data_IF_998228260250
#
_entry.id   IF_998228260250
#
_cell.length_a   1.000
_cell.length_b   1.000
_cell.length_c   1.000
_cell.angle_alpha   90.00
_cell.angle_beta   90.00
_cell.angle_gamma   90.00
#
_symmetry.space_group_name_H-M   'P 1'
#
loop_
_entity.id
_entity.type
_entity.pdbx_description
1 polymer ?
#
# COMPACT_ATOMS: atom_id res chain seq x y z
N UNK A 1 13.58 18.29 -18.24
CA UNK A 1 12.74 16.92 -19.02
C UNK A 1 12.34 17.12 -20.90
N UNK A 2 12.99 16.79 -21.58
CA UNK A 2 12.63 17.00 -23.12
C UNK A 2 11.57 16.34 -23.48
N UNK A 3 10.75 17.01 -24.44
CA UNK A 3 9.47 16.19 -24.91
C UNK A 3 9.19 16.20 -26.39
N UNK A 4 9.22 14.95 -27.28
CA UNK A 4 8.96 15.12 -28.56
C UNK A 4 7.79 14.86 -28.97
N UNK A 5 7.22 15.56 -29.82
CA UNK A 5 6.03 15.13 -30.37
C UNK A 5 6.06 13.89 -31.56
N UNK A 6 4.93 13.29 -31.68
CA UNK A 6 4.91 11.90 -32.41
C UNK A 6 3.35 12.00 -33.18
N UNK A 7 3.56 11.11 -34.24
CA UNK A 7 2.07 11.02 -34.38
C UNK A 7 0.93 10.77 -33.81
N UNK A 8 1.43 10.08 -32.95
CA UNK A 8 0.32 9.25 -31.72
C UNK A 8 0.26 9.65 -30.30
N UNK A 9 1.21 10.74 -30.12
CA UNK A 9 1.49 11.51 -28.56
C UNK A 9 2.88 11.94 -28.75
N UNK A 10 2.83 11.90 -27.21
CA UNK A 10 4.59 12.58 -26.79
C UNK A 10 5.62 11.65 -26.42
N UNK A 11 6.83 11.85 -26.59
CA UNK A 11 7.60 10.90 -26.07
C UNK A 11 8.76 11.43 -25.05
N UNK A 12 9.04 10.97 -24.18
CA UNK A 12 10.07 11.40 -23.27
C UNK A 12 11.03 10.59 -22.66
N UNK A 13 11.81 10.94 -22.11
CA UNK A 13 13.17 10.22 -22.13
C UNK A 13 13.74 10.48 -20.75
N UNK A 14 14.07 9.26 -19.85
CA UNK A 14 14.75 9.61 -17.85
C UNK A 14 15.77 8.46 -18.10
N UNK A 15 16.62 8.60 -17.10
CA UNK A 15 17.34 7.73 -16.67
C UNK A 15 16.50 6.44 -15.84
N UNK A 16 15.88 7.01 -14.50
CA UNK A 16 14.90 6.32 -14.14
C UNK A 16 13.29 6.68 -13.92
N UNK A 17 12.57 5.58 -14.42
CA UNK A 17 11.31 6.01 -14.37
C UNK A 17 10.63 5.45 -12.90
N UNK A 18 10.22 6.44 -12.05
CA UNK A 18 9.48 5.91 -10.90
C UNK A 18 8.02 5.79 -11.13
N UNK A 19 7.40 4.53 -11.06
CA UNK A 19 6.16 4.18 -11.58
C UNK A 19 5.22 3.81 -10.52
N UNK A 20 4.65 5.24 -10.18
CA UNK A 20 3.92 5.61 -9.34
C UNK A 20 4.33 6.40 -7.84
N UNK A 21 3.14 7.62 -7.66
CA UNK A 21 3.66 8.56 -6.60
C UNK A 21 2.98 8.80 -4.97
N UNK A 22 2.77 7.19 -4.30
CA UNK A 22 2.58 6.77 -2.95
C UNK A 22 3.85 6.89 -2.42
N UNK A 23 4.05 6.01 -1.19
CA UNK A 23 4.87 6.52 0.07
C UNK A 23 6.75 6.08 -0.68
N UNK A 24 6.50 4.72 -1.36
CA UNK A 24 7.51 3.82 -2.02
C UNK A 24 7.72 4.74 -3.39
N UNK A 25 7.15 5.79 -4.05
CA UNK A 25 7.22 6.29 -5.05
C UNK A 25 8.67 7.44 -4.85
N UNK A 26 7.53 8.31 -3.25
CA UNK A 26 8.43 9.77 -2.56
C UNK A 26 9.69 9.02 -1.70
N UNK A 27 9.66 7.67 -1.24
CA UNK A 27 11.31 7.22 -1.31
C UNK A 27 12.26 6.96 -2.14
N UNK A 28 12.18 6.36 -3.14
CA UNK A 28 12.85 6.82 -4.82
C UNK A 28 12.72 7.48 -4.84
N UNK A 29 11.99 8.68 -5.24
CA UNK A 29 12.44 10.18 -5.94
C UNK A 29 13.22 10.75 -5.24
N UNK A 30 13.19 11.25 -3.69
CA UNK A 30 13.96 11.17 -2.86
C UNK A 30 15.71 10.73 -2.46
N UNK A 31 15.24 9.46 -3.26
CA UNK A 31 16.96 8.68 -2.56
C UNK A 31 17.44 8.97 -4.46
N UNK A 32 17.03 8.53 -5.54
CA UNK A 32 17.12 8.92 -6.86
C UNK A 32 18.05 10.66 -6.85
N UNK A 33 17.00 11.56 -6.35
CA UNK A 33 17.61 12.73 -6.26
C UNK A 33 19.18 12.84 -5.47
N UNK A 34 19.26 12.26 -4.31
CA UNK A 34 20.62 12.38 -4.11
C UNK A 34 21.71 12.11 -4.10
N UNK A 35 21.29 11.25 -5.19
CA UNK A 35 22.28 9.93 -6.33
C UNK A 35 22.30 10.90 -7.71
N UNK A 36 21.74 12.21 -7.70
CA UNK A 36 22.12 13.40 -8.93
C UNK A 36 21.57 12.37 -10.27
N UNK A 37 20.50 11.41 -10.55
CA UNK A 37 19.87 10.57 -11.27
C UNK A 37 18.94 11.41 -12.11
N UNK A 38 19.17 11.16 -13.48
CA UNK A 38 17.65 11.90 -14.38
C UNK A 38 16.81 11.22 -13.99
N UNK A 39 15.48 11.70 -13.55
CA UNK A 39 14.42 11.03 -12.82
C UNK A 39 13.20 11.56 -13.54
N UNK A 40 12.43 10.78 -13.81
CA UNK A 40 11.13 11.20 -14.23
C UNK A 40 9.91 10.43 -12.96
N UNK A 41 9.01 10.96 -12.23
CA UNK A 41 7.93 10.20 -11.75
C UNK A 41 6.76 10.67 -12.10
N UNK A 42 5.36 9.24 -12.58
CA UNK A 42 4.92 9.27 -12.98
C UNK A 42 3.77 8.66 -11.98
N UNK A 43 2.17 8.93 -11.80
CA UNK A 43 1.23 8.73 -11.10
C UNK A 43 0.05 9.07 -11.65
N UNK A 44 -1.30 8.39 -11.61
CA UNK A 44 -2.31 8.22 -11.50
C UNK A 44 -3.17 10.00 -11.14
N UNK A 45 -2.36 9.84 -10.13
CA UNK A 45 -3.50 11.29 -9.42
C UNK A 45 -2.03 12.17 -8.86
N UNK A 46 -2.67 12.85 -8.53
CA UNK A 46 -1.60 14.30 -7.75
C UNK A 46 -0.93 13.32 -6.40
N UNK A 47 0.39 14.12 -6.71
CA UNK A 47 1.57 13.76 -5.69
C UNK A 47 1.31 13.89 -4.15
N UNK A 48 0.76 14.99 -4.01
CA UNK A 48 -0.19 15.55 -2.21
C UNK A 48 -0.89 14.25 -1.56
N UNK A 49 -1.80 14.07 -2.78
CA UNK A 49 -2.72 13.03 -1.71
C UNK A 49 -2.77 11.52 -2.65
N UNK A 50 -2.12 11.41 -3.63
CA UNK A 50 -1.86 9.82 -4.28
C UNK A 50 -0.88 8.65 -3.35
N UNK A 51 -1.86 7.60 -3.43
CA UNK A 51 -0.93 6.22 -2.32
C UNK A 51 -2.20 6.54 -1.25
N UNK A 52 -1.79 5.01 -0.32
CA UNK A 52 -2.54 4.64 0.52
C UNK A 52 -2.24 5.85 2.03
N UNK A 53 -0.67 6.61 1.49
CA UNK A 53 -0.27 7.60 2.25
C UNK A 53 -1.10 8.79 2.12
N UNK A 54 -1.84 8.83 1.03
CA UNK A 54 -3.23 10.33 0.93
C UNK A 54 -3.97 10.35 1.95
N UNK A 55 -4.42 9.34 2.11
CA UNK A 55 -5.50 9.86 3.30
C UNK A 55 -4.87 9.60 4.79
N UNK A 56 -3.50 9.93 4.90
CA UNK A 56 -3.00 9.93 6.55
C UNK A 56 -2.83 8.64 6.78
N UNK A 57 -1.76 8.40 7.82
CA UNK A 57 -1.32 7.37 8.77
C UNK A 57 -0.51 8.15 9.88
N UNK A 58 -1.11 7.09 11.12
CA UNK A 58 -0.85 7.71 12.61
C UNK A 58 0.42 6.90 13.46
N UNK A 59 1.45 6.36 12.10
CA UNK A 59 2.75 5.54 12.54
C UNK A 59 3.84 5.00 11.23
N UNK A 60 5.20 4.91 11.64
CA UNK A 60 5.67 4.66 10.91
C UNK A 60 6.34 3.39 11.61
N UNK A 61 6.30 2.55 10.92
CA UNK A 61 7.04 1.25 11.38
C UNK A 61 8.61 1.31 11.58
N UNK A 62 9.36 1.37 12.66
CA UNK A 62 10.91 1.92 12.61
C UNK A 62 11.09 0.96 14.05
N UNK A 63 12.38 -0.25 13.49
CA UNK A 63 13.20 -0.82 14.13
C UNK A 63 14.46 0.21 14.18
N UNK A 64 15.18 0.44 15.23
CA UNK A 64 15.94 1.87 14.94
C UNK A 64 16.97 1.53 15.56
N UNK A 65 17.51 -0.13 16.25
CA UNK A 65 18.26 -0.42 16.75
C UNK A 65 19.07 0.07 17.73
N UNK A 66 17.86 0.31 18.97
CA UNK A 66 18.30 0.78 19.88
C UNK A 66 18.43 0.09 21.34
N UNK A 67 18.89 0.52 22.64
CA UNK A 67 18.84 -0.21 23.44
C UNK A 67 17.31 -0.79 24.45
N UNK A 68 16.43 -0.15 23.41
CA UNK A 68 14.89 -1.19 23.59
C UNK A 68 14.59 -2.69 23.86
N UNK A 69 14.14 -3.14 24.08
CA UNK A 69 14.29 -4.73 24.01
C UNK A 69 13.50 -5.15 23.01
N UNK A 70 13.96 -5.75 21.73
CA UNK A 70 13.65 -6.10 20.76
C UNK A 70 13.66 -5.42 19.28
N UNK A 71 14.43 -3.95 19.68
CA UNK A 71 14.99 -3.29 18.56
C UNK A 71 16.39 -3.15 17.87
N UNK A 72 16.28 -4.42 17.82
CA UNK A 72 17.46 -5.39 16.96
C UNK A 72 17.72 -5.37 15.64
N UNK A 73 18.41 -5.84 14.73
CA UNK A 73 17.97 -5.87 13.09
C UNK A 73 18.03 -7.90 13.47
N UNK A 74 18.41 -8.68 14.47
CA UNK A 74 18.13 -9.26 14.26
C UNK A 74 16.57 -9.92 14.39
N UNK A 75 16.38 -9.30 15.70
CA UNK A 75 14.68 -9.41 16.09
C UNK A 75 14.05 -8.78 14.94
N UNK A 76 13.89 -8.11 14.06
CA UNK A 76 13.68 -7.30 12.65
C UNK A 76 12.84 -8.55 11.83
N UNK A 77 14.68 -8.96 10.89
CA UNK A 77 14.93 -9.52 10.03
C UNK A 77 14.02 -10.70 10.37
N UNK A 78 14.58 -11.62 11.43
CA UNK A 78 13.93 -13.07 12.36
C UNK A 78 12.23 -12.91 12.57
N UNK A 79 11.51 -11.72 12.68
CA UNK A 79 10.60 -11.46 12.55
C UNK A 79 9.81 -11.52 11.01
N UNK A 80 10.38 -10.88 10.28
CA UNK A 80 9.61 -11.07 9.01
C UNK A 80 10.09 -12.19 8.13
N UNK A 81 10.89 -13.22 8.60
CA UNK A 81 11.67 -14.37 7.69
C UNK A 81 9.89 -15.03 8.41
N UNK A 82 10.11 -15.27 9.69
CA UNK A 82 9.22 -16.14 10.40
C UNK A 82 7.73 -15.80 9.79
N UNK A 83 7.33 -14.61 9.62
CA UNK A 83 5.44 -13.94 10.12
C UNK A 83 5.22 -14.05 8.10
N UNK A 84 6.05 -13.71 6.97
CA UNK A 84 5.94 -13.07 5.73
C UNK A 84 6.79 -14.25 4.75
N UNK A 85 5.91 -14.72 3.81
CA UNK A 85 6.52 -15.34 2.66
C UNK A 85 6.80 -14.85 1.80
N UNK A 86 7.91 -14.98 1.09
CA UNK A 86 8.47 -14.60 -0.05
C UNK A 86 9.61 -13.30 0.02
N UNK A 87 9.78 -12.91 1.29
CA UNK A 87 11.30 -12.09 1.37
C UNK A 87 12.44 -13.06 1.33
N UNK A 88 13.59 -12.12 1.55
CA UNK A 88 14.87 -12.60 1.12
C UNK A 88 15.63 -11.95 2.52
N UNK A 89 16.10 -12.67 3.22
CA UNK A 89 17.02 -12.12 4.23
C UNK A 89 18.03 -11.06 3.87
N UNK A 90 18.87 -10.93 2.78
CA UNK A 90 19.73 -9.52 2.39
C UNK A 90 18.41 -8.40 2.44
N UNK A 91 16.89 -8.68 1.83
CA UNK A 91 16.43 -7.53 1.61
C UNK A 91 15.66 -7.09 2.81
N UNK A 92 15.52 -7.91 3.53
CA UNK A 92 15.27 -6.98 4.88
C UNK A 92 15.94 -6.61 5.64
N UNK A 93 17.13 -7.26 5.71
CA UNK A 93 18.69 -5.89 6.26
C UNK A 93 18.67 -4.63 5.93
N UNK A 94 18.42 -4.69 4.14
CA UNK A 94 18.59 -3.49 3.37
C UNK A 94 17.00 -2.43 3.85
N UNK A 95 16.30 -2.98 4.38
CA UNK A 95 14.68 -2.34 4.52
C UNK A 95 15.33 -1.84 6.17
N UNK A 96 15.80 -2.48 7.01
CA UNK A 96 16.38 -2.15 8.29
C UNK A 96 17.63 -1.21 8.20
N UNK A 97 17.99 -0.99 7.08
CA UNK A 97 19.19 0.17 7.20
C UNK A 97 18.79 0.81 6.72
N UNK A 98 17.36 1.22 5.73
CA UNK A 98 16.83 2.31 5.00
C UNK A 98 15.89 2.72 5.82
N UNK A 99 15.56 2.26 7.58
CA UNK A 99 14.56 2.87 8.26
C UNK A 99 15.24 4.09 8.77
N UNK A 100 16.64 4.48 9.78
CA UNK A 100 17.14 5.55 10.15
C UNK A 100 16.75 7.07 9.53
N UNK A 101 17.44 6.30 7.53
CA UNK A 101 17.22 7.71 6.76
C UNK A 101 16.06 8.34 6.83
N UNK A 102 14.73 7.19 6.09
CA UNK A 102 13.47 7.67 6.72
C UNK A 102 13.30 8.13 7.26
N UNK A 103 13.12 7.70 8.28
CA UNK A 103 12.89 8.94 9.53
C UNK A 103 13.26 9.90 9.79
N UNK A 104 14.59 10.44 9.22
CA UNK A 104 15.18 11.00 9.12
C UNK A 104 14.83 12.23 7.85
N UNK A 105 14.03 11.73 6.95
CA UNK A 105 13.68 12.15 6.14
C UNK A 105 11.59 13.05 6.42
N UNK A 106 11.43 11.93 7.39
CA UNK A 106 10.09 12.47 8.29
C UNK A 106 10.01 14.08 8.98
N UNK A 107 11.59 13.47 9.82
CA UNK A 107 12.07 14.65 10.74
C UNK A 107 12.10 16.17 9.85
N UNK A 108 12.42 15.94 8.76
CA UNK A 108 13.05 17.15 7.77
C UNK A 108 11.30 17.40 7.06
N UNK A 109 10.98 16.73 7.42
CA UNK A 109 9.27 17.76 6.30
C UNK A 109 7.73 17.84 7.35
N UNK A 110 8.84 18.54 8.60
CA UNK A 110 7.87 18.59 9.90
C UNK A 110 6.68 17.72 10.37
N UNK A 111 7.18 16.57 9.86
CA UNK A 111 6.10 14.90 10.99
C UNK A 111 6.31 15.74 12.10
N UNK A 112 5.01 15.23 13.42
CA UNK A 112 5.12 15.55 14.53
C UNK A 112 4.89 14.01 14.94
N UNK A 113 5.84 14.17 15.84
CA UNK A 113 6.05 12.16 16.66
C UNK A 113 5.14 12.72 17.80
N UNK A 114 4.67 11.29 18.57
CA UNK A 114 3.94 11.71 19.61
C UNK A 114 5.11 11.82 20.60
N UNK A 115 5.29 12.48 21.45
CA UNK A 115 6.02 12.01 22.85
C UNK A 115 5.48 12.36 23.88
N UNK A 116 5.78 11.12 24.89
CA UNK A 116 5.43 10.90 26.15
C UNK A 116 6.82 10.53 27.25
N UNK A 117 6.57 11.33 28.40
CA UNK A 117 8.08 10.94 28.93
C UNK A 117 9.39 11.38 28.58
N UNK A 118 9.35 12.77 27.87
CA UNK A 118 10.46 13.67 27.24
C UNK A 118 10.87 12.52 26.02
N UNK A 119 10.58 11.54 25.72
CA UNK A 119 10.59 10.32 24.22
C UNK A 119 9.49 10.36 23.23
N UNK A 120 10.69 9.57 22.26
CA UNK A 120 9.23 9.44 20.99
C UNK A 120 8.02 8.13 21.52
N UNK A 121 7.29 7.86 21.82
CA UNK A 121 6.30 7.52 21.63
C UNK A 121 6.69 6.18 20.75
N UNK A 122 6.72 4.87 21.39
CA UNK A 122 6.44 3.69 20.26
C UNK A 122 5.49 2.97 21.44
N UNK A 123 5.10 1.65 20.42
CA UNK A 123 4.28 0.56 20.69
C UNK A 123 4.42 -0.82 20.03
N UNK A 124 3.65 -1.59 20.92
CA UNK A 124 4.19 -3.21 20.12
C UNK A 124 2.78 -3.39 19.38
N UNK A 125 3.35 -3.87 18.46
CA UNK A 125 1.92 -4.29 17.23
C UNK A 125 1.74 -5.11 16.30
N UNK A 126 0.63 -5.91 15.97
CA UNK A 126 0.97 -6.88 14.91
C UNK A 126 1.41 -8.32 15.78
N UNK A 127 2.08 -8.60 16.88
CA UNK A 127 2.63 -10.06 17.14
C UNK A 127 4.21 -9.49 17.11
N UNK A 128 4.81 -8.45 16.66
CA UNK A 128 5.68 -8.10 16.38
C UNK A 128 6.68 -7.62 18.29
N UNK A 129 7.60 -8.53 18.38
CA UNK A 129 8.49 -8.75 19.14
C UNK A 129 9.17 -7.50 20.02
N UNK A 130 9.17 -6.45 19.29
CA UNK A 130 9.94 -4.86 20.24
C UNK A 130 8.32 -3.64 20.13
N UNK A 131 8.88 -2.66 20.59
CA UNK A 131 8.12 -1.50 20.46
C UNK A 131 8.61 -0.75 18.98
N UNK A 132 8.06 -1.15 17.97
CA UNK A 132 8.19 -0.61 16.69
C UNK A 132 7.56 0.66 16.19
N UNK A 133 6.08 0.21 16.89
CA UNK A 133 5.50 1.41 15.99
C UNK A 133 5.53 3.39 16.60
N UNK A 134 6.43 3.51 15.69
CA UNK A 134 6.84 4.68 15.96
C UNK A 134 5.19 5.95 15.63
N UNK A 135 5.00 6.57 16.74
CA UNK A 135 3.41 6.92 16.51
C UNK A 135 3.75 8.89 16.00
N UNK A 136 2.56 8.83 15.14
CA UNK A 136 2.31 10.42 14.52
C UNK A 136 1.33 10.93 14.88
N UNK A 137 1.37 12.05 14.76
CA UNK A 137 0.07 12.48 15.38
C UNK A 137 -0.41 13.84 14.08
N UNK A 138 0.28 14.35 13.17
CA UNK A 138 -0.20 14.68 12.17
C UNK A 138 -0.09 14.43 11.12
N UNK A 139 -0.37 12.89 10.92
CA UNK A 139 -0.93 11.38 9.98
C UNK A 139 -1.26 12.54 8.54
N UNK A 140 -1.95 13.02 8.34
CA UNK A 140 -3.32 13.42 7.56
C UNK A 140 -2.20 14.47 6.54
N UNK A 141 -1.63 15.17 7.19
CA UNK A 141 -0.91 16.06 6.56
C UNK A 141 0.84 15.45 5.85
N UNK A 142 1.19 15.03 6.45
CA UNK A 142 2.45 13.48 5.96
C UNK A 142 2.74 13.88 4.32
N UNK A 143 2.09 13.48 3.89
CA UNK A 143 1.76 13.57 2.29
C UNK A 143 2.15 14.34 1.68
N UNK A 144 1.31 15.46 1.94
CA UNK A 144 1.25 16.88 1.42
C UNK A 144 2.64 17.72 1.43
N UNK A 145 3.67 17.17 3.30
CA UNK A 145 4.92 17.51 3.22
C UNK A 145 5.91 16.95 2.86
N UNK A 146 5.71 15.91 2.58
CA UNK A 146 6.34 14.75 1.65
C UNK A 146 6.76 14.79 0.07
N UNK A 147 5.42 15.18 -0.61
CA UNK A 147 5.27 16.02 -1.68
C UNK A 147 6.10 17.65 -1.96
N UNK A 148 5.99 18.20 -1.58
CA UNK A 148 6.45 19.60 -1.36
C UNK A 148 7.99 19.41 -1.24
N UNK A 149 8.72 18.22 -0.55
CA UNK A 149 10.34 18.17 -0.19
C UNK A 149 10.32 17.34 -1.96
N UNK A 150 9.55 16.40 -2.24
CA UNK A 150 10.14 16.02 -3.50
C UNK A 150 9.73 16.89 -4.89
N UNK A 151 8.87 17.81 -4.91
CA UNK A 151 8.86 19.26 -5.92
C UNK A 151 10.09 20.09 -5.72
N UNK A 152 10.67 20.02 -4.51
CA UNK A 152 11.77 20.57 -4.37
C UNK A 152 13.06 19.95 -4.71
N UNK A 153 12.80 18.58 -5.12
CA UNK A 153 14.28 17.80 -5.21
C UNK A 153 14.94 17.75 -6.59
N UNK A 154 14.39 18.96 -7.36
CA UNK A 154 14.45 18.70 -8.70
C UNK A 154 14.18 17.31 -9.93
N UNK A 155 13.41 16.30 -9.14
CA UNK A 155 12.66 15.47 -9.59
C UNK A 155 11.67 16.07 -10.99
N UNK A 156 11.46 15.51 -12.26
CA UNK A 156 10.55 15.88 -13.04
C UNK A 156 9.46 14.79 -12.40
N UNK A 157 7.64 15.32 -11.92
CA UNK A 157 6.75 14.68 -11.98
C UNK A 157 5.76 14.86 -13.13
N UNK A 158 4.90 14.10 -13.57
CA UNK A 158 4.08 13.80 -14.24
C UNK A 158 2.88 13.24 -13.78
N UNK A 159 1.96 14.00 -13.13
CA UNK A 159 0.90 13.57 -12.41
C UNK A 159 -0.57 13.80 -12.96
N UNK A 160 -1.13 12.98 -12.72
CA UNK A 160 -2.67 12.70 -13.29
C UNK A 160 -2.13 11.81 -14.59
N UNK A 161 -1.38 10.73 -14.54
CA UNK A 161 -1.26 10.02 -15.52
C UNK A 161 -1.26 8.38 -15.49
N UNK A 162 -2.31 8.09 -15.72
CA UNK A 162 -2.54 6.47 -16.23
C UNK A 162 -1.74 5.81 -17.09
N UNK A 163 -1.02 4.63 -16.00
CA UNK A 163 0.04 4.11 -16.89
C UNK A 163 -1.04 2.69 -17.48
N UNK A 164 -0.90 2.09 -18.75
CA UNK A 164 -1.72 1.61 -19.46
C UNK A 164 -1.04 0.34 -20.25
N UNK A 165 0.77 0.53 -19.71
CA UNK A 165 1.36 -0.77 -20.84
C UNK A 165 2.91 -0.33 -20.47
N UNK A 166 3.65 -1.52 -19.72
CA UNK A 166 5.51 -1.50 -19.95
C UNK A 166 5.56 -1.85 -21.12
N UNK A 167 7.04 -1.66 -21.62
CA UNK A 167 7.01 -2.63 -22.35
C UNK A 167 8.57 -2.90 -22.12
N UNK A 168 9.02 -4.31 -22.49
CA UNK A 168 10.49 -4.66 -22.54
C UNK A 168 10.58 -5.11 -24.14
N UNK A 169 12.17 -5.74 -23.88
CA UNK A 169 12.57 -6.22 -25.54
C UNK A 169 13.86 -7.00 -24.59
N UNK A 170 14.12 -8.20 -25.34
CA UNK A 170 15.17 -8.89 -24.74
C UNK A 170 15.25 -9.32 -22.91
N UNK A 171 14.00 -9.33 -22.09
CA UNK A 171 13.97 -9.51 -21.02
C UNK A 171 14.59 -8.32 -19.85
N UNK A 172 14.63 -7.26 -20.90
CA UNK A 172 14.85 -5.35 -20.79
C UNK A 172 13.98 -4.76 -20.50
N UNK A 173 13.81 -4.30 -19.24
CA UNK A 173 12.49 -2.97 -19.30
C UNK A 173 13.12 -1.90 -21.00
N UNK A 174 12.30 -1.13 -21.19
CA UNK A 174 12.26 -0.01 -22.14
C UNK A 174 11.37 1.29 -21.50
N UNK A 175 10.70 1.11 -20.75
CA UNK A 175 9.62 2.17 -20.42
C UNK A 175 8.38 1.76 -20.28
N UNK A 176 7.36 2.65 -20.36
CA UNK A 176 6.01 2.64 -20.22
C UNK A 176 5.27 3.45 -21.29
N UNK A 177 3.65 3.13 -21.25
CA UNK A 177 2.96 3.95 -22.36
C UNK A 177 1.88 4.03 -21.20
N UNK A 178 0.58 5.42 -21.38
CA UNK A 178 0.00 6.03 -21.18
C UNK A 178 -0.54 6.95 -21.39
N UNK A 179 -1.49 7.56 -20.36
CA UNK A 179 -2.28 8.87 -21.08
C UNK A 179 -2.48 10.03 -19.70
N UNK A 180 -2.38 11.18 -20.10
CA UNK A 180 -2.75 11.91 -18.65
C UNK A 180 -4.54 11.93 -18.89
N UNK A 181 -4.97 12.01 -17.91
CA UNK A 181 -6.44 11.91 -17.36
C UNK A 181 -7.51 12.85 -17.70
N UNK A 182 -6.76 13.87 -17.37
CA UNK A 182 -7.16 15.26 -17.61
C UNK A 182 -6.74 15.89 -19.30
N UNK A 183 -5.64 16.03 -19.50
CA UNK A 183 -5.66 16.31 -21.04
C UNK A 183 -5.91 15.45 -21.94
N UNK A 184 -5.41 14.08 -21.92
CA UNK A 184 -6.01 12.77 -23.03
C UNK A 184 -4.67 12.47 -23.53
N UNK A 185 -3.44 13.63 -23.49
CA UNK A 185 -2.53 13.31 -24.26
C UNK A 185 -1.75 12.23 -23.78
N UNK A 186 -1.11 11.41 -24.93
CA UNK A 186 -0.65 9.75 -24.77
C UNK A 186 0.85 10.09 -24.63
N UNK A 187 1.20 9.70 -23.50
CA UNK A 187 2.57 9.92 -23.72
C UNK A 187 3.52 7.95 -23.13
N UNK A 188 4.96 7.85 -24.51
CA UNK A 188 5.86 7.02 -24.02
C UNK A 188 6.72 7.83 -23.75
N UNK A 189 7.06 6.44 -22.41
CA UNK A 189 8.30 7.28 -21.55
C UNK A 189 9.34 6.45 -21.75
N UNK A 190 10.56 6.32 -22.25
CA UNK A 190 11.63 5.10 -22.32
C UNK A 190 12.26 5.66 -21.51
N UNK A 191 13.11 4.41 -20.63
CA UNK A 191 14.27 4.95 -19.47
C UNK A 191 15.42 3.80 -19.66
N UNK A 192 16.43 3.93 -18.44
CA UNK A 192 17.04 2.94 -18.59
C UNK A 192 16.56 1.95 -17.54
N UNK A 193 16.03 2.08 -16.59
CA UNK A 193 15.76 1.50 -15.25
C UNK A 193 14.24 2.01 -14.94
N UNK A 194 13.74 1.27 -14.33
CA UNK A 194 12.39 1.90 -13.42
C UNK A 194 12.14 0.75 -12.33
N UNK A 195 11.24 1.87 -11.50
CA UNK A 195 10.74 1.43 -10.14
C UNK A 195 9.35 1.52 -10.24
N UNK A 196 9.06 0.04 -9.89
CA UNK A 196 7.67 -0.29 -9.92
C UNK A 196 6.80 0.11 -8.32
N UNK A 197 6.59 1.13 -8.38
CA UNK A 197 5.99 1.91 -6.84
C UNK A 197 4.56 1.93 -6.92
N UNK A 198 3.71 1.35 -7.51
CA UNK A 198 2.20 1.58 -8.39
C UNK A 198 1.04 0.94 -6.68
N UNK A 199 1.80 0.36 -5.83
CA UNK A 199 0.75 -0.23 -4.49
C UNK A 199 0.69 -1.69 -4.86
N UNK A 200 0.68 -1.98 -4.11
CA UNK A 200 0.70 -4.07 -3.46
C UNK A 200 -1.35 -3.84 -3.43
N UNK A 201 -1.26 -2.87 -2.96
CA UNK A 201 -2.86 -2.87 -2.10
C UNK A 201 -4.03 -2.98 -3.17
N UNK A 202 -4.06 -3.93 -4.13
CA UNK A 202 -5.34 -3.50 -5.10
C UNK A 202 -7.17 -3.68 -3.92
N UNK A 203 -7.72 -2.83 -4.82
CA UNK A 203 -8.65 -2.49 -3.38
C UNK A 203 -9.90 -2.69 -4.37
N UNK A 204 -11.63 -2.74 -3.94
CA UNK A 204 -12.44 -2.83 -4.66
C UNK A 204 -12.83 -4.51 -4.92
N UNK A 205 -12.01 -5.27 -4.24
CA UNK A 205 -12.15 -6.57 -4.71
C UNK A 205 -13.43 -7.62 -3.80
N UNK A 206 -13.68 -6.63 -2.82
CA UNK A 206 -15.13 -7.44 -1.82
C UNK A 206 -16.33 -6.87 -1.69
N UNK A 207 -17.34 -6.79 -1.89
CA UNK A 207 -18.39 -5.94 -1.50
C UNK A 207 -18.14 -5.76 0.44
N UNK A 208 -18.15 -4.63 0.83
CA UNK A 208 -18.59 -4.44 2.10
C UNK A 208 -20.06 -3.80 2.82
N UNK A 209 -20.30 -3.51 4.04
CA UNK A 209 -21.63 -3.36 4.55
C UNK A 209 -22.37 -2.08 4.06
N UNK A 210 -20.82 -1.04 3.09
CA UNK A 210 -21.74 0.51 2.92
C UNK A 210 -22.09 0.45 1.51
N UNK A 211 -22.26 -0.50 0.90
CA UNK A 211 -22.75 -0.65 -0.55
C UNK A 211 -21.79 0.01 -1.54
N UNK A 212 -21.27 0.79 -1.31
CA UNK A 212 -20.14 1.48 -1.98
C UNK A 212 -18.64 0.85 -2.63
N UNK A 213 -18.52 0.56 -3.43
CA UNK A 213 -17.35 -0.09 -3.71
C UNK A 213 -16.32 0.76 -3.65
N UNK A 214 -16.17 2.03 -3.48
CA UNK A 214 -15.23 3.14 -3.25
C UNK A 214 -14.78 3.49 -1.61
N UNK A 215 -16.01 2.95 -0.67
CA UNK A 215 -15.76 3.21 0.20
C UNK A 215 -14.70 1.93 1.10
N UNK A 216 -13.46 1.87 0.61
CA UNK A 216 -12.68 1.03 1.31
C UNK A 216 -11.31 1.29 1.65
N UNK A 217 -10.40 0.63 2.66
CA UNK A 217 -9.21 0.57 3.43
C UNK A 217 -8.23 1.93 2.71
N UNK A 218 -7.79 1.37 1.51
CA UNK A 218 -6.86 2.50 0.95
C UNK A 218 -7.35 2.71 -0.34
N UNK A 219 -6.60 3.38 -1.44
CA UNK A 219 -6.87 4.35 -2.30
C UNK A 219 -7.42 3.11 -3.37
N UNK A 220 -8.98 3.37 -3.27
CA UNK A 220 -9.98 2.99 -4.51
C UNK A 220 -9.27 2.79 -5.54
N UNK A 221 -8.68 3.62 -6.40
CA UNK A 221 -8.14 3.64 -7.61
C UNK A 221 -7.00 2.56 -7.73
N UNK A 222 -6.43 2.38 -6.88
CA UNK A 222 -5.36 0.60 -6.91
C UNK A 222 -6.12 -0.46 -7.08
N UNK A 223 -6.30 -0.80 -8.41
CA UNK A 223 -6.76 -1.63 -9.00
C UNK A 223 -5.84 -2.97 -9.51
N UNK A 224 -4.55 -2.92 -8.66
CA UNK A 224 -3.71 -3.88 -9.00
C UNK A 224 -2.49 -4.23 -10.34
N UNK A 225 -2.50 -2.64 -10.32
CA UNK A 225 -1.37 -2.32 -11.63
C UNK A 225 -0.02 -3.07 -11.32
N UNK A 226 0.14 -2.82 -10.11
CA UNK A 226 1.40 -3.31 -9.24
C UNK A 226 1.97 -4.62 -9.69
N UNK A 227 1.08 -5.74 -10.23
CA UNK A 227 1.01 -6.55 -10.52
C UNK A 227 0.54 -7.01 -12.14
N UNK A 228 -0.11 -6.82 -12.78
CA UNK A 228 -0.83 -6.67 -14.11
C UNK A 228 0.49 -5.80 -15.00
N UNK A 229 0.62 -4.96 -14.67
CA UNK A 229 1.53 -4.18 -15.62
C UNK A 229 3.17 -4.96 -15.99
N UNK A 230 3.74 -5.39 -14.55
CA UNK A 230 5.22 -6.59 -14.85
C UNK A 230 4.67 -7.23 -15.34
N UNK A 231 3.70 -8.09 -14.75
CA UNK A 231 3.73 -9.86 -15.27
C UNK A 231 3.24 -9.78 -16.63
N UNK A 232 2.57 -8.99 -17.64
CA UNK A 232 2.37 -8.74 -18.98
C UNK A 232 3.47 -8.37 -20.03
N UNK A 233 5.07 -8.20 -19.12
CA UNK A 233 5.92 -8.33 -19.66
C UNK A 233 6.85 -9.75 -19.25
N UNK A 234 6.30 -10.19 -18.66
CA UNK A 234 7.17 -11.54 -18.18
C UNK A 234 8.10 -11.37 -16.59
N UNK A 235 7.70 -10.75 -15.79
CA UNK A 235 7.95 -9.94 -14.54
C UNK A 235 6.70 -11.26 -13.29
N UNK A 236 7.88 -12.03 -12.65
CA UNK A 236 7.28 -13.23 -11.95
C UNK A 236 6.83 -12.59 -10.72
N UNK A 237 5.95 -13.35 -9.95
CA UNK A 237 4.75 -12.97 -9.06
C UNK A 237 4.95 -13.80 -7.91
N UNK A 238 4.78 -13.65 -6.67
CA UNK A 238 5.37 -13.92 -5.35
C UNK A 238 3.69 -14.12 -4.57
N UNK A 239 3.22 -15.25 -4.28
CA UNK A 239 1.95 -15.29 -3.19
C UNK A 239 0.65 -14.52 -3.42
N UNK A 240 0.58 -14.70 -5.02
CA UNK A 240 -0.80 -13.86 -5.46
C UNK A 240 -1.70 -14.01 -5.19
N UNK A 241 -1.59 -15.69 -4.41
CA UNK A 241 -3.21 -15.96 -4.34
C UNK A 241 -3.33 -16.00 -2.43
N UNK A 242 -3.02 -15.18 -1.95
CA UNK A 242 -2.76 -15.02 -0.66
C UNK A 242 -3.92 -14.00 -0.24
N UNK A 243 -4.93 -13.90 -0.03
CA UNK A 243 -5.87 -12.71 0.24
C UNK A 243 -4.97 -12.43 2.01
N UNK A 244 -4.99 -11.75 1.79
CA UNK A 244 -4.74 -10.41 3.29
C UNK A 244 -6.02 -9.55 3.45
N UNK A 245 -6.89 -10.06 3.89
CA UNK A 245 -7.61 -9.19 4.75
C UNK A 245 -7.23 -8.74 6.06
N UNK A 246 -7.84 -7.27 6.64
CA UNK A 246 -7.53 -6.54 7.65
C UNK A 246 -8.34 -6.64 8.47
N UNK A 247 -7.53 -6.26 9.64
CA UNK A 247 -8.85 -5.78 11.10
C UNK A 247 -10.07 -5.35 10.60
N UNK A 248 -10.62 -5.78 12.16
CA UNK A 248 -11.90 -4.93 11.73
C UNK A 248 -12.07 -3.76 11.75
N UNK A 249 -12.98 -2.90 11.24
CA UNK A 249 -13.23 -1.64 10.81
C UNK A 249 -14.70 -1.20 11.42
N UNK A 250 -14.97 -0.10 11.64
CA UNK A 250 -16.28 0.27 12.29
C UNK A 250 -17.21 -0.42 11.07
N UNK A 251 -18.37 -1.29 11.46
CA UNK A 251 -19.60 -1.25 10.00
C UNK A 251 -19.95 -0.15 9.96
N UNK A 252 -20.47 -0.53 8.40
CA UNK A 252 -20.36 0.98 7.82
C UNK A 252 -20.22 1.97 7.62
N UNK A 253 -18.63 1.94 7.97
CA UNK A 253 -17.32 3.34 7.73
C UNK A 253 -16.70 2.85 6.36
N UNK A 254 -16.08 1.72 6.42
CA UNK A 254 -15.36 1.42 5.26
C UNK A 254 -14.09 1.55 5.61
N UNK A 255 -13.81 2.53 6.02
CA UNK A 255 -12.41 2.80 6.41
C UNK A 255 -11.41 2.29 7.79
N UNK A 256 -10.30 1.94 7.61
CA UNK A 256 -9.56 2.03 8.96
C UNK A 256 -9.30 2.37 10.00
N UNK A 257 -8.86 2.12 11.01
CA UNK A 257 -8.35 2.47 12.61
C UNK A 257 -8.90 1.70 13.65
N UNK A 258 -9.28 0.93 13.18
CA UNK A 258 -9.03 -0.34 14.55
C UNK A 258 -7.74 -0.86 15.26
N UNK A 259 -7.19 -0.78 14.46
CA UNK A 259 -5.27 -1.36 14.96
C UNK A 259 -4.77 -0.91 15.90
N UNK A 260 -4.75 0.49 15.87
CA UNK A 260 -4.50 1.57 17.35
C UNK A 260 -5.27 0.99 18.55
N UNK A 261 -6.46 0.71 18.62
CA UNK A 261 -7.40 0.30 19.61
C UNK A 261 -6.96 -1.24 19.69
N UNK A 262 -7.09 -1.65 19.19
CA UNK A 262 -6.18 -3.39 19.95
C UNK A 262 -5.12 -2.91 20.79
N UNK A 263 -4.08 -2.15 20.42
CA UNK A 263 -2.82 -1.65 21.17
C UNK A 263 -3.57 -1.21 22.18
N UNK A 264 -4.60 -0.18 22.53
CA UNK A 264 -5.03 0.47 23.57
C UNK A 264 -5.48 -0.26 24.37
N UNK A 265 -5.72 -1.43 24.77
CA UNK A 265 -6.89 -2.78 24.90
C UNK A 265 -7.99 -3.26 24.93
N UNK A 266 -8.64 -2.39 23.64
CA UNK A 266 -9.96 -2.85 23.01
C UNK A 266 -9.78 -4.15 22.79
N UNK A 267 -11.24 -4.41 22.78
CA UNK A 267 -11.71 -6.09 23.66
C UNK A 267 -12.41 -6.57 21.97
N UNK A 268 -12.19 -7.81 21.24
CA UNK A 268 -13.00 -8.30 20.85
C UNK A 268 -14.28 -9.45 21.19
N UNK A 269 -15.34 -8.64 20.45
CA UNK A 269 -16.02 -9.98 20.96
C UNK A 269 -17.22 -10.55 20.01
N UNK A 270 -17.44 -10.98 19.73
CA UNK A 270 -18.52 -12.14 19.48
C UNK A 270 -19.99 -11.63 19.61
N UNK A 271 -20.89 -12.34 18.78
CA UNK A 271 -22.46 -12.32 18.92
C UNK A 271 -22.97 -12.75 20.45
N UNK A 272 -22.13 -13.94 20.95
CA UNK A 272 -22.49 -14.37 21.90
C UNK A 272 -21.85 -13.30 23.31
N UNK A 273 -21.34 -12.17 23.23
CA UNK A 273 -20.96 -11.63 24.04
C UNK A 273 -19.00 -12.01 24.68
N UNK A 274 -18.80 -13.33 23.86
CA UNK A 274 -17.48 -13.83 24.25
C UNK A 274 -16.42 -12.88 23.46
N UNK A 275 -15.06 -12.28 24.58
CA UNK A 275 -13.94 -12.24 23.88
C UNK A 275 -13.12 -13.44 23.41
N UNK A 276 -13.03 -13.27 22.05
CA UNK A 276 -12.62 -14.86 21.38
C UNK A 276 -11.55 -14.78 21.06
N UNK A 277 -10.48 -13.80 21.13
CA UNK A 277 -9.60 -13.63 20.28
C UNK A 277 -8.42 -14.65 21.27
N UNK A 278 -8.70 -14.55 22.42
CA UNK A 278 -7.38 -15.77 22.50
C UNK A 278 -7.89 -17.14 22.78
N UNK A 279 -8.89 -17.40 21.98
CA UNK A 279 -8.63 -19.01 21.63
C UNK A 279 -7.94 -18.85 20.07
N UNK A 280 -7.81 -18.02 19.51
CA UNK A 280 -6.74 -18.10 18.18
C UNK A 280 -5.41 -17.25 18.20
N UNK A 281 -5.33 -16.39 18.68
CA UNK A 281 -3.67 -15.91 19.25
C UNK A 281 -3.53 -16.02 21.10
N UNK A 282 -2.37 -16.45 21.37
CA UNK A 282 -1.97 -16.60 23.05
C UNK A 282 -2.02 -14.96 23.20
N UNK A 283 -1.69 -13.57 22.59
CA UNK A 283 -1.69 -12.15 22.81
C UNK A 283 -3.07 -12.03 22.36
N UNK A 284 -4.19 -12.76 22.13
CA UNK A 284 -5.38 -11.71 22.01
C UNK A 284 -5.82 -10.63 20.91
N UNK A 285 -6.01 -9.94 21.03
CA UNK A 285 -5.95 -8.59 20.00
C UNK A 285 -4.48 -8.44 19.58
N UNK A 286 -3.99 -8.29 20.61
CA UNK A 286 -2.23 -7.93 20.11
C UNK A 286 -1.52 -9.23 18.94
N UNK A 287 -2.67 -10.25 19.04
CA UNK A 287 -1.61 -11.19 18.45
C UNK A 287 -1.45 -10.78 16.94
N UNK A 288 -1.22 -11.60 15.98
CA UNK A 288 -1.19 -11.80 14.48
C UNK A 288 -2.15 -11.62 13.69
N UNK A 289 -1.92 -10.34 13.06
CA UNK A 289 -2.94 -9.63 12.32
C UNK A 289 -3.88 -11.02 11.28
N UNK A 290 -3.17 -12.33 10.82
CA UNK A 290 -3.86 -13.22 10.32
C UNK A 290 -4.63 -13.86 11.45
N UNK A 291 -4.11 -14.20 12.55
CA UNK A 291 -5.04 -14.79 13.58
C UNK A 291 -6.38 -14.45 13.76
N UNK A 292 -6.31 -12.42 14.03
CA UNK A 292 -7.83 -12.02 14.25
C UNK A 292 -8.62 -12.27 12.72
N UNK A 293 -8.08 -12.00 11.94
CA UNK A 293 -8.60 -12.27 10.60
C UNK A 293 -9.50 -13.59 10.54
N UNK A 294 -8.58 -14.67 10.78
CA UNK A 294 -8.98 -15.80 11.19
C UNK A 294 -9.72 -16.88 11.74
N UNK A 295 -9.71 -16.16 13.16
CA UNK A 295 -10.26 -16.24 14.26
C UNK A 295 -11.75 -15.67 13.85
N UNK A 296 -11.88 -14.19 13.77
CA UNK A 296 -13.22 -13.89 13.57
C UNK A 296 -14.34 -14.90 11.95
N UNK A 297 -13.14 -15.10 10.99
CA UNK A 297 -14.33 -15.39 10.21
C UNK A 297 -14.10 -16.83 10.41
N UNK A 298 -13.88 -17.46 11.73
CA UNK A 298 -13.54 -19.18 12.35
C UNK A 298 -14.95 -18.77 12.74
N UNK A 299 -15.25 -18.00 13.78
CA UNK A 299 -16.60 -17.49 14.62
C UNK A 299 -17.58 -17.19 13.88
N UNK A 300 -17.17 -16.54 12.55
CA UNK A 300 -18.82 -16.72 11.59
C UNK A 300 -19.38 -18.15 11.62
N UNK A 301 -17.95 -18.81 10.70
CA UNK A 301 -18.65 -20.34 9.99
C UNK A 301 -18.84 -21.10 11.66
N UNK A 302 -18.61 -20.86 12.61
CA UNK A 302 -19.53 -21.06 13.82
C UNK A 302 -21.07 -20.99 14.31
N UNK A 303 -21.16 -19.72 13.53
CA UNK A 303 -22.42 -19.00 13.78
C UNK A 303 -22.52 -18.07 15.31
N UNK A 304 -21.57 -17.87 15.92
CA UNK A 304 -21.15 -16.76 16.38
C UNK A 304 -20.94 -15.51 16.48
N UNK A 305 -21.26 -15.00 15.00
CA UNK A 305 -21.63 -13.62 14.39
C UNK A 305 -21.54 -13.67 12.98
N UNK A 306 -21.99 -12.46 12.48
CA UNK A 306 -22.07 -11.09 12.82
C UNK A 306 -23.10 -11.44 13.57
N UNK A 307 -23.50 -10.39 14.51
CA UNK A 307 -22.33 -8.92 14.88
C UNK A 307 -21.17 -9.22 15.58
N UNK A 308 -20.25 -8.53 15.20
CA UNK A 308 -19.05 -8.33 16.07
C UNK A 308 -19.01 -6.99 16.72
N UNK A 309 -17.69 -6.90 17.76
CA UNK A 309 -17.80 -5.35 18.59
C UNK A 309 -16.43 -5.64 18.86
N UNK A 310 -15.62 -4.34 18.85
CA UNK A 310 -14.79 -3.46 19.74
C UNK A 310 -15.81 -3.03 20.91
N UNK A 311 -14.90 -3.80 21.57
CA UNK A 311 -15.43 -3.19 23.22
C UNK A 311 -13.94 -2.05 24.10
N UNK A 312 -14.59 -0.58 23.90
CA UNK A 312 -13.74 0.28 24.49
C UNK A 312 -14.93 0.55 25.95
N UNK A 313 -15.43 0.42 26.56
CA UNK A 313 -15.93 0.55 27.67
C UNK A 313 -15.20 0.94 28.64
N UNK A 314 -14.72 0.04 28.93
CA UNK A 314 -12.86 0.01 29.95
C UNK A 314 -12.47 1.23 30.08
N UNK A 315 -12.39 1.68 28.70
CA UNK A 315 -11.06 3.17 28.83
C UNK A 315 -11.25 4.11 29.60
N UNK A 316 -10.62 4.67 30.21
CA UNK A 316 -9.91 5.96 30.93
C UNK A 316 -10.64 7.38 30.32
N UNK A 317 -10.67 8.24 30.69
CA UNK A 317 -11.46 9.04 29.74
C UNK A 317 -10.02 9.41 29.31
N UNK A 318 -8.85 9.60 29.22
CA UNK A 318 -7.43 9.68 28.83
C UNK A 318 -7.72 9.32 27.61
N UNK A 319 -7.62 8.01 27.69
CA UNK A 319 -7.57 6.93 26.67
C UNK A 319 -8.55 6.82 25.44
N UNK A 320 -9.98 7.70 25.67
CA UNK A 320 -11.32 7.89 25.17
C UNK A 320 -10.62 9.21 24.07
N UNK A 321 -9.99 10.19 24.94
CA UNK A 321 -9.22 11.44 24.75
C UNK A 321 -8.29 11.27 23.43
N UNK A 322 -7.43 10.84 23.67
CA UNK A 322 -6.19 10.02 23.30
C UNK A 322 -6.57 8.86 21.72
N UNK A 323 -7.86 8.54 21.41
CA UNK A 323 -8.48 7.74 20.72
C UNK A 323 -9.02 8.38 20.00
N UNK A 324 -9.94 9.78 20.46
CA UNK A 324 -10.55 10.54 19.28
C UNK A 324 -10.20 11.63 18.83
N UNK A 325 -8.97 11.98 19.12
CA UNK A 325 -8.00 13.77 19.22
C UNK A 325 -6.69 13.48 18.84
N UNK A 326 -6.05 12.74 19.12
CA UNK A 326 -4.88 11.79 18.57
C UNK A 326 -5.11 10.39 17.49
N UNK A 327 -4.92 9.53 18.13
CA UNK A 327 -4.92 8.79 17.08
C UNK A 327 -5.79 8.42 15.64
N UNK A 328 -7.22 8.65 16.16
CA UNK A 328 -7.73 8.50 14.74
C UNK A 328 -7.89 10.17 13.78
N UNK A 329 -8.01 10.84 14.78
CA UNK A 329 -7.63 11.95 13.41
C UNK A 329 -6.04 12.16 12.66
N UNK A 330 -5.10 11.20 13.18
CA UNK A 330 -4.10 10.99 12.37
C UNK A 330 -3.95 10.06 11.35
N UNK A 331 -4.92 8.69 11.72
CA UNK A 331 -5.39 8.53 10.19
C UNK A 331 -5.95 8.81 9.47
N UNK A 332 -7.54 8.84 10.10
CA UNK A 332 -8.81 9.59 9.03
C UNK A 332 -9.34 10.39 9.59
N UNK A 333 -9.14 11.66 9.46
CA UNK A 333 -9.78 13.24 9.69
C UNK A 333 -11.04 13.29 10.13
N UNK A 334 -11.98 12.45 8.69
CA UNK A 334 -13.35 12.13 8.68
C UNK A 334 -13.79 11.09 10.08
N UNK A 335 -13.31 10.77 10.86
CA UNK A 335 -13.59 9.57 11.75
C UNK A 335 -14.19 9.99 12.60
N UNK A 336 -14.11 11.53 13.11
CA UNK A 336 -15.37 12.21 14.27
C UNK A 336 -15.98 12.35 14.04
N UNK A 337 -16.38 12.78 12.34
CA UNK A 337 -17.45 12.91 11.80
C UNK A 337 -18.70 11.70 12.03
N UNK A 338 -18.14 10.58 11.48
CA UNK A 338 -18.86 9.70 11.07
C UNK A 338 -18.86 9.07 12.88
N UNK A 339 -18.56 9.28 14.14
CA UNK A 339 -18.71 9.02 15.36
C UNK A 339 -19.58 9.43 15.44
N UNK A 340 -19.85 11.24 15.43
CA UNK A 340 -21.08 12.10 15.39
C UNK A 340 -22.17 11.63 15.10
N UNK A 341 -22.24 11.78 13.39
CA UNK A 341 -23.16 11.40 13.18
C UNK A 341 -24.27 9.87 13.36
N UNK A 342 -23.66 9.09 13.82
CA UNK A 342 -24.18 7.55 14.58
C UNK A 342 -23.98 8.00 15.96
N UNK A 343 -24.09 9.05 16.25
CA UNK A 343 -24.03 9.40 18.09
C UNK A 343 -22.80 8.00 18.94
N UNK A 344 -21.97 7.65 18.62
CA UNK A 344 -20.87 6.73 18.65
C UNK A 344 -20.21 6.90 20.41
N UNK A 345 -20.59 6.33 21.54
CA UNK A 345 -19.79 7.17 22.68
C UNK A 345 -18.96 5.66 23.09
N UNK A 346 -17.57 5.91 22.98
CA UNK A 346 -16.90 4.06 23.24
C UNK A 346 -17.19 3.85 24.82
N UNK A 347 -17.27 4.87 25.55
CA UNK A 347 -17.43 4.46 27.11
C UNK A 347 -19.09 3.76 27.29
N UNK A 348 -20.05 4.02 26.43
CA UNK A 348 -21.33 3.91 26.66
C UNK A 348 -21.07 2.45 26.23
N UNK A 349 -21.23 2.12 25.14
CA UNK A 349 -21.58 0.64 24.68
C UNK A 349 -20.48 0.16 23.23
N UNK A 350 -20.27 -1.26 23.26
CA UNK A 350 -19.27 -1.54 21.91
C UNK A 350 -19.45 -1.29 20.98
N UNK A 351 -18.58 -0.82 20.14
CA UNK A 351 -18.79 -0.10 18.58
C UNK A 351 -18.59 -1.82 17.76
N UNK A 352 -20.16 -1.40 17.30
CA UNK A 352 -20.19 -2.87 15.78
C UNK A 352 -19.08 -2.80 14.89
N UNK A 353 -18.30 -3.40 14.51
CA UNK A 353 -17.05 -3.77 13.59
C UNK A 353 -17.22 -5.19 12.73
N UNK A 354 -16.60 -4.81 11.58
CA UNK A 354 -16.74 -5.78 10.69
C UNK A 354 -15.41 -6.20 9.67
N UNK A 355 -15.26 -7.46 9.46
CA UNK A 355 -14.04 -7.74 8.62
C UNK A 355 -13.83 -6.84 7.53
N UNK A 356 -12.56 -5.90 7.42
CA UNK A 356 -12.16 -5.29 6.23
C UNK A 356 -11.23 -6.12 5.53
N UNK A 357 -11.54 -5.67 3.68
CA UNK A 357 -10.76 -6.31 2.91
C UNK A 357 -9.38 -5.37 2.98
N UNK A 358 -8.05 -5.73 2.59
CA UNK A 358 -6.64 -5.30 2.51
C UNK A 358 -6.39 -5.11 1.55
N UNK A 359 -5.86 -6.49 1.08
CA UNK A 359 -5.66 -6.53 -0.37
C UNK A 359 -5.00 -8.25 -0.69
N UNK A 360 -4.20 -8.32 -1.20
CA UNK A 360 -3.28 -9.67 -1.39
C UNK A 360 -2.47 -9.32 -1.22
N UNK A 361 -1.46 -10.33 -0.43
CA UNK A 361 -0.40 -10.96 0.09
C UNK A 361 0.98 -10.94 -0.74
N UNK A 362 0.39 -10.33 -2.49
CA UNK A 362 1.07 -10.90 -3.09
C UNK A 362 2.57 -9.98 -3.37
N UNK A 363 3.37 -10.03 -4.05
CA UNK A 363 4.67 -9.25 -4.07
C UNK A 363 5.46 -9.70 -5.56
N UNK A 364 5.93 -9.13 -5.98
CA UNK A 364 6.89 -9.41 -7.17
C UNK A 364 8.15 -10.09 -6.97
N UNK A 365 8.14 -11.15 -7.79
CA UNK A 365 9.68 -11.60 -7.47
C UNK A 365 11.09 -11.08 -7.71
N UNK A 366 11.79 -10.58 -6.90
CA UNK A 366 12.99 -9.88 -7.05
C UNK A 366 14.18 -10.80 -5.87
N UNK A 367 15.03 -10.37 -6.49
CA UNK A 367 16.62 -10.60 -6.53
C UNK A 367 16.54 -9.59 -4.88
N UNK A 368 18.10 -10.06 -4.15
CA UNK A 368 18.56 -9.18 -3.00
C UNK A 368 19.10 -8.00 -3.36
N UNK A 369 18.78 -7.27 -4.80
CA UNK A 369 18.85 -6.14 -5.10
C UNK A 369 17.49 -5.12 -5.29
N UNK A 370 16.16 -6.04 -5.07
CA UNK A 370 14.58 -5.71 -5.11
C UNK A 370 14.96 -5.26 -7.14
N UNK A 371 15.66 -6.03 -7.99
CA UNK A 371 15.68 -6.28 -9.09
C UNK A 371 14.49 -8.03 -9.77
N UNK A 372 13.59 -7.64 -10.45
CA UNK A 372 12.38 -8.46 -11.18
C UNK A 372 13.15 -9.26 -11.78
N UNK A 373 12.45 -10.23 -12.34
CA UNK A 373 12.59 -11.45 -13.15
C UNK A 373 13.06 -10.56 -14.65
N UNK A 374 12.55 -8.98 -14.58
CA UNK A 374 12.77 -8.52 -16.13
C UNK A 374 13.80 -7.67 -15.32
N UNK A 375 14.82 -7.06 -15.97
CA UNK A 375 16.11 -6.71 -16.16
C UNK A 375 15.76 -4.97 -16.09
N UNK A 376 16.14 -4.15 -15.26
CA UNK A 376 16.11 -2.97 -14.79
C UNK A 376 14.56 -2.57 -14.24
N UNK A 377 13.63 -3.54 -14.11
CA UNK A 377 12.72 -3.32 -12.93
C UNK A 377 12.81 -3.69 -12.39
N UNK A 378 12.64 -2.80 -11.04
CA UNK A 378 12.81 -3.15 -9.48
C UNK A 378 11.38 -2.54 -8.78
N UNK A 379 11.25 -3.85 -7.93
CA UNK A 379 9.93 -3.96 -6.91
C UNK A 379 10.32 -2.75 -5.43
N UNK A 380 9.37 -1.67 -6.08
CA UNK A 380 9.64 -0.80 -5.56
C UNK A 380 8.39 -0.49 -3.97
N UNK A 381 7.20 -1.66 -4.06
CA UNK A 381 5.90 -1.48 -2.80
C UNK A 381 6.39 -3.14 -2.73
N UNK A 382 7.28 -3.90 -2.46
CA UNK A 382 7.50 -5.32 -1.71
C UNK A 382 7.58 -5.32 -0.37
N UNK A 383 7.82 -4.41 0.24
CA UNK A 383 8.07 -4.11 2.05
C UNK A 383 6.54 -3.31 2.13
N UNK A 384 5.75 -4.13 3.17
CA UNK A 384 4.74 -4.19 4.18
C UNK A 384 4.32 -2.83 4.69
N UNK A 385 3.45 -2.20 5.30
CA UNK A 385 3.36 -0.68 6.02
C UNK A 385 3.85 0.60 5.04
N UNK A 386 3.13 1.82 5.53
CA UNK A 386 4.07 3.05 5.31
C UNK A 386 5.72 2.61 5.18
N UNK A 387 6.34 2.41 6.35
CA UNK A 387 7.46 2.33 6.64
C UNK A 387 8.15 1.54 5.43
N UNK A 388 7.46 0.17 5.35
CA UNK A 388 8.29 -1.06 4.00
C UNK A 388 7.87 0.01 2.65
N UNK A 389 6.50 0.31 2.72
CA UNK A 389 6.70 1.01 1.60
C UNK A 389 7.76 2.47 1.12
N UNK A 390 7.95 3.04 1.96
CA UNK A 390 8.85 3.91 1.57
C UNK A 390 10.45 3.78 1.58
N UNK A 391 10.66 2.55 2.39
CA UNK A 391 12.03 2.26 2.51
C UNK A 391 12.55 1.34 1.27
N UNK A 392 11.36 0.60 0.97
CA UNK A 392 11.33 0.27 -0.15
C UNK A 392 11.88 0.63 -1.59
N UNK A 393 11.27 1.76 -1.95
CA UNK A 393 11.17 2.48 -2.57
C UNK A 393 12.81 3.27 -2.83
N UNK A 394 13.27 3.44 -1.87
CA UNK A 394 14.41 4.20 -1.05
C UNK A 394 15.76 2.86 -1.71
N UNK A 395 15.38 1.58 -1.22
CA UNK A 395 16.41 0.78 -1.46
C UNK A 395 16.63 0.67 -2.94
N UNK A 396 14.93 0.59 -3.58
CA UNK A 396 15.56 -0.02 -5.49
C UNK A 396 15.86 1.16 -5.96
N UNK A 397 15.79 2.09 -5.63
CA UNK A 397 16.46 3.74 -5.87
C UNK A 397 17.80 3.73 -6.05
N UNK A 398 18.12 3.62 -4.93
CA UNK A 398 19.64 3.03 -5.33
C UNK A 398 20.18 2.35 -5.98
N UNK A 399 19.78 1.25 -6.38
CA UNK A 399 20.38 0.06 -7.13
C UNK A 399 19.57 0.03 -8.68
N UNK A 400 18.57 0.71 -8.69
CA UNK A 400 18.11 1.68 -9.97
C UNK A 400 19.10 2.64 -10.43
N UNK A 401 19.35 3.33 -9.73
CA UNK A 401 20.08 4.75 -10.14
C UNK A 401 21.60 4.16 -10.57
N UNK A 402 22.00 3.20 -10.04
CA UNK A 402 23.63 2.73 -9.89
C UNK A 402 23.71 2.31 -11.54
N UNK A 403 22.46 1.01 -11.92
CA UNK A 403 22.50 0.42 -12.75
C UNK A 403 22.38 1.05 -14.02
N UNK A 404 20.98 2.49 -13.83
CA UNK A 404 21.15 3.23 -15.23
C UNK A 404 22.49 4.37 -15.48
N UNK A 405 23.38 4.55 -14.99
CA UNK A 405 24.87 4.42 -15.12
C UNK A 405 25.57 3.73 -16.12
N UNK A 406 25.02 2.56 -16.12
CA UNK A 406 26.03 1.74 -17.24
C UNK A 406 25.00 1.06 -18.10
N UNK A 407 23.21 1.36 -18.06
CA UNK A 407 22.32 0.63 -18.93
C UNK A 407 22.08 1.75 -20.09
N UNK A 408 21.94 1.09 -21.04
CA UNK A 408 21.35 1.83 -22.48
C UNK A 408 20.43 2.31 -22.32
N UNK A 409 20.12 3.29 -23.09
CA UNK A 409 18.32 4.07 -23.41
C UNK A 409 17.33 3.33 -23.55
N UNK A 410 16.67 2.59 -23.12
CA UNK A 410 15.25 1.64 -23.43
C UNK A 410 14.63 2.45 -24.84
N UNK A 411 13.89 2.07 -25.64
CA UNK A 411 13.51 2.45 -27.01
C UNK A 411 11.96 1.36 -27.58
N UNK A 412 10.92 2.29 -27.35
CA UNK A 412 9.66 1.97 -27.86
C UNK A 412 9.56 2.38 -29.03
N UNK A 413 9.19 1.29 -30.04
CA UNK A 413 9.07 1.62 -31.53
C UNK A 413 8.11 2.25 -31.44
N UNK A 414 8.00 3.22 -32.63
CA UNK A 414 6.70 3.86 -33.16
C UNK A 414 5.31 2.83 -33.68
N UNK A 415 5.93 1.93 -33.95
CA UNK A 415 4.70 0.58 -34.33
C UNK A 415 3.68 0.09 -33.17
N UNK A 416 5.20 -0.17 -31.88
CA UNK A 416 4.34 -0.53 -30.59
C UNK A 416 3.74 0.78 -29.71
N UNK A 417 4.18 1.98 -30.10
CA UNK A 417 3.23 3.05 -29.57
C UNK A 417 1.81 3.64 -30.57
N UNK A 418 2.28 3.34 -31.63
CA UNK A 418 0.84 2.84 -32.21
C UNK A 418 -0.38 2.31 -31.90
N UNK A 419 0.19 1.22 -31.65
CA UNK A 419 -0.20 -0.01 -31.82
C UNK A 419 -1.44 -0.32 -29.83
N UNK A 420 -0.15 0.83 -29.19
CA UNK A 420 -1.41 0.65 -27.90
C UNK A 420 -2.06 2.23 -27.99
N UNK A 421 -1.53 3.01 -28.64
CA UNK A 421 -2.80 4.31 -28.44
C UNK A 421 -4.18 3.46 -29.49
N UNK A 422 -3.64 2.99 -30.16
CA UNK A 422 -4.58 2.12 -31.15
C UNK A 422 -5.97 1.65 -30.17
N UNK A 423 -5.37 0.70 -29.08
CA UNK A 423 -6.06 0.03 -28.34
C UNK A 423 -6.44 0.71 -27.32
N UNK A 424 -6.07 2.03 -26.55
CA UNK A 424 -6.73 2.84 -25.60
C UNK A 424 -8.24 3.20 -26.09
N UNK A 425 -7.27 3.64 -27.69
CA UNK A 425 -8.72 4.55 -28.06
C UNK A 425 -10.11 3.56 -28.56
N UNK A 426 -9.62 1.98 -28.90
CA UNK A 426 -10.89 1.15 -29.46
C UNK A 426 -12.52 0.91 -28.61
N UNK A 427 -12.54 1.94 -27.64
CA UNK A 427 -13.54 1.07 -26.57
C UNK A 427 -14.35 2.86 -27.10
N UNK A 428 -13.76 3.92 -27.22
CA UNK A 428 -14.73 4.67 -28.03
C UNK A 428 -15.35 4.94 -29.58
N UNK A 429 -15.12 4.08 -30.15
CA UNK A 429 -15.27 3.65 -31.60
C UNK A 429 -15.83 2.02 -31.63
N UNK A 430 -16.48 1.40 -30.59
CA UNK A 430 -17.33 0.55 -30.24
C UNK A 430 -18.70 1.13 -30.49
N UNK A 431 -19.61 0.47 -31.22
CA UNK A 431 -20.83 0.70 -31.69
C UNK A 431 -21.29 -0.41 -31.60
N UNK A 432 -23.12 -0.22 -30.73
CA UNK A 432 -23.56 -1.42 -30.19
C UNK A 432 -25.11 -0.86 -29.01
N UNK A 433 -25.63 -1.23 -28.97
CA UNK A 433 -26.74 -1.38 -28.18
C UNK A 433 -26.46 -2.31 -26.83
N UNK A 434 -25.67 -3.37 -27.04
CA UNK A 434 -25.21 -4.30 -26.10
C UNK A 434 -23.82 -4.59 -25.20
N UNK A 435 -23.25 -3.03 -25.12
CA UNK A 435 -21.90 -3.10 -24.83
C UNK A 435 -22.47 -3.20 -23.05
N UNK A 436 -21.09 -3.84 -22.67
CA UNK A 436 -21.04 -4.07 -21.46
C UNK A 436 -20.65 -2.70 -20.75
N UNK A 437 -20.88 -2.55 -19.38
CA UNK A 437 -20.26 -1.40 -18.39
C UNK A 437 -19.41 -1.76 -17.83
N UNK A 438 -18.65 -0.90 -17.20
CA UNK A 438 -17.72 -1.22 -16.27
C UNK A 438 -17.96 -1.84 -15.25
N UNK A 439 -19.28 -1.54 -14.41
CA UNK A 439 -19.80 -2.49 -13.41
C UNK A 439 -20.30 -3.61 -13.35
N UNK A 440 -20.81 -3.92 -14.90
CA UNK A 440 -20.86 -5.53 -15.10
C UNK A 440 -19.91 -6.52 -15.32
N UNK A 441 -18.58 -5.90 -15.32
CA UNK A 441 -17.31 -6.90 -15.13
C UNK A 441 -17.21 -6.62 -13.50
N UNK A 442 -17.02 -5.75 -12.67
CA UNK A 442 -16.51 -5.17 -11.43
C UNK A 442 -17.51 -6.13 -10.27
N UNK A 443 -19.00 -5.83 -10.39
CA UNK A 443 -19.87 -6.41 -9.60
C UNK A 443 -19.79 -7.89 -9.70
N UNK A 444 -19.67 -9.06 -10.68
CA UNK A 444 -19.32 -10.51 -10.75
C UNK A 444 -18.12 -10.81 -9.78
N UNK A 445 -17.06 -9.89 -10.02
CA UNK A 445 -15.84 -10.01 -9.50
C UNK A 445 -15.30 -9.85 -8.13
N UNK A 446 -16.31 -8.66 -7.56
CA UNK A 446 -16.24 -8.58 -5.84
C UNK A 446 -17.77 -9.90 -5.88
N UNK A 447 -18.45 -10.41 -6.34
CA UNK A 447 -19.13 -11.46 -5.66
C UNK A 447 -18.52 -12.59 -5.24
N UNK A 448 -17.63 -12.90 -6.73
CA UNK A 448 -17.21 -14.03 -6.52
C UNK A 448 -15.59 -14.11 -5.50
N UNK A 449 -14.94 -12.66 -4.84
CA UNK A 449 -14.20 -12.74 -4.40
C UNK A 449 -14.58 -12.87 -2.60
N UNK A 450 -15.99 -11.80 -2.63
CA UNK A 450 -16.57 -12.35 -1.24
C UNK A 450 -16.89 -13.49 -1.04
N UNK A 451 -17.49 -14.63 -1.50
CA UNK A 451 -17.83 -15.89 -1.31
C UNK A 451 -16.88 -16.94 -1.22
N UNK A 452 -15.74 -16.52 -1.73
CA UNK A 452 -14.24 -17.67 -1.90
C UNK A 452 -13.25 -17.08 -0.78
N UNK A 453 -13.61 -18.18 0.53
CA UNK A 453 -12.79 -18.72 1.85
C UNK A 453 -11.23 -18.07 1.44
N UNK A 454 -11.15 -16.84 1.65
CA UNK A 454 -9.47 -17.11 0.91
C UNK A 454 -8.40 -16.55 2.14
N UNK A 455 -8.82 -17.55 3.33
CA UNK A 455 -8.27 -17.18 4.81
C UNK A 455 -7.53 -18.65 4.90
N UNK A 456 -8.20 -20.09 4.57
CA UNK A 456 -8.57 -21.43 5.18
C UNK A 456 -7.16 -22.07 4.10
N UNK A 457 -6.02 -21.07 3.66
CA UNK A 457 -4.35 -22.31 2.65
C UNK A 457 -5.40 -23.36 2.18
N UNK A 458 -6.38 -23.70 1.71
CA UNK A 458 -7.03 -24.33 0.60
C UNK A 458 -8.03 -23.25 -0.58
N UNK A 459 -7.00 -22.74 -1.88
CA UNK A 459 -7.90 -22.92 -2.44
C UNK A 459 -8.48 -23.97 -3.19
N UNK A 460 -9.67 -24.13 -3.68
CA UNK A 460 -9.93 -24.92 -4.67
C UNK A 460 -9.04 -24.17 -5.70
N UNK A 461 -8.26 -25.26 -6.50
CA UNK A 461 -7.03 -25.30 -7.69
C UNK A 461 -8.35 -24.50 -9.15
N UNK A 462 -8.49 -22.87 -8.92
CA UNK A 462 -9.17 -23.12 -10.29
C UNK A 462 -7.72 -23.65 -11.53
N UNK A 463 -7.67 -24.64 -11.80
CA UNK A 463 -7.08 -24.97 -13.20
C UNK A 463 -7.78 -24.29 -14.17
N UNK A 464 -7.42 -22.95 -14.43
CA UNK A 464 -7.98 -22.63 -15.64
C UNK A 464 -7.12 -23.75 -17.24
N UNK A 465 -7.76 -24.50 -17.21
CA UNK A 465 -7.36 -25.44 -18.64
C UNK A 465 -7.79 -24.46 -19.78
#
# INVERSE_FOLDING_TARGET
MLVTETAWGKRIKTDVLILGTGASGVGAALRAAELKADVLMVGQGRLESSGCLGGGNDHFMAALGTDEPNDTREAFVGFFMKSAFGYREAQLNQWFDAIKPCVKILEEVDTEFLIKDGKRYRSVGFGQPGAWWLHITNGTTIKRHLARRVRKSGVNILDDFHITRLFERGGHIMGCMGFNVLTRELYAIECKTAICSLGWHPQRLTNNSTGNPYNCWHMPYNTGSYFVLPMQIGASLVNIDISGRATLIPKGWGAPGMNGINNMGGKEINALGERFMFKYDPMGENGKRRNQVMGTWQEQVEGNGPPFYMDMTHFSDEDVHHLQYVLMPADKETYLDYCAARGIEFKKAPLEVEVSEMTVSGMLLADDRLETTVKGLFAGSNFTSFSGAMCCGYVAAFHAANDAASTEMGVIDDAEAQAEHDRILAPWERKGTNLLKYNDFEDPIRQIMATTPSTAGTWPVCVCS
#
